data_IF_707304159787
#
_entry.id   IF_707304159787
#
_cell.length_a   1.000
_cell.length_b   1.000
_cell.length_c   1.000
_cell.angle_alpha   90.00
_cell.angle_beta   90.00
_cell.angle_gamma   90.00
#
_symmetry.space_group_name_H-M   'P 1'
#
loop_
_entity.id
_entity.type
_entity.pdbx_description
1 polymer ?
#
# COMPACT_ATOMS: atom_id res chain seq x y z
N UNK A 1 8.00 -3.75 20.25
CA UNK A 1 8.97 -4.91 19.82
C UNK A 1 8.86 -6.07 20.06
N UNK A 2 8.67 -6.09 21.90
CA UNK A 2 8.75 -7.26 23.04
C UNK A 2 7.14 -8.44 22.16
N UNK A 3 6.08 -7.54 22.38
CA UNK A 3 5.40 -8.51 21.70
C UNK A 3 5.30 -9.22 20.38
N UNK A 4 6.17 -8.48 19.28
CA UNK A 4 6.34 -8.96 18.68
C UNK A 4 7.46 -10.41 18.10
N UNK A 5 8.24 -10.37 19.21
CA UNK A 5 9.13 -11.47 19.20
C UNK A 5 8.52 -12.91 20.35
N UNK A 6 7.48 -12.37 20.95
CA UNK A 6 6.95 -13.24 21.42
C UNK A 6 5.80 -13.63 20.55
N UNK A 7 5.50 -13.00 19.69
CA UNK A 7 4.24 -13.63 18.99
C UNK A 7 4.96 -14.63 17.99
N UNK A 8 6.46 -14.02 17.21
CA UNK A 8 6.95 -15.05 16.77
C UNK A 8 7.45 -16.44 17.04
N UNK A 9 8.00 -15.85 18.00
CA UNK A 9 8.42 -17.50 19.06
C UNK A 9 6.61 -18.21 19.21
N UNK A 10 6.14 -18.07 19.56
CA UNK A 10 4.93 -19.00 19.70
C UNK A 10 4.52 -19.24 18.38
N UNK A 11 4.33 -18.44 17.10
CA UNK A 11 4.06 -19.15 15.67
C UNK A 11 5.46 -19.83 15.32
N UNK A 12 6.21 -19.86 15.30
CA UNK A 12 7.35 -20.92 15.34
C UNK A 12 7.08 -22.08 16.18
N UNK A 13 7.06 -21.94 17.40
CA UNK A 13 6.22 -22.97 18.36
C UNK A 13 5.66 -23.83 17.90
N UNK A 14 4.38 -23.42 17.75
CA UNK A 14 3.23 -23.79 16.61
C UNK A 14 3.48 -24.78 15.61
N UNK A 15 4.16 -24.13 14.96
CA UNK A 15 4.26 -24.85 13.36
C UNK A 15 5.16 -25.82 13.50
N UNK A 16 6.44 -26.13 15.04
CA UNK A 16 7.09 -26.99 14.77
C UNK A 16 6.01 -28.41 15.78
N UNK A 17 5.18 -28.02 16.13
CA UNK A 17 4.43 -28.89 17.13
C UNK A 17 3.46 -29.11 16.24
N UNK A 18 2.79 -28.54 14.99
CA UNK A 18 1.84 -28.91 13.93
C UNK A 18 3.02 -29.90 12.91
N UNK A 19 4.07 -29.68 12.68
CA UNK A 19 5.02 -30.27 11.69
C UNK A 19 5.05 -31.50 12.38
N UNK A 20 5.32 -31.90 13.76
CA UNK A 20 5.67 -32.91 14.03
C UNK A 20 4.47 -33.90 14.65
N UNK A 21 3.37 -33.48 15.25
CA UNK A 21 2.14 -34.24 14.79
C UNK A 21 1.54 -34.67 13.16
N UNK A 22 1.58 -33.80 12.30
CA UNK A 22 1.99 -34.29 10.93
C UNK A 22 2.37 -35.29 10.72
N UNK A 23 3.92 -35.58 10.94
CA UNK A 23 4.81 -36.54 10.59
C UNK A 23 4.40 -38.05 11.55
N UNK A 24 4.40 -37.72 12.64
CA UNK A 24 3.31 -38.54 13.52
C UNK A 24 2.45 -39.27 13.31
N UNK A 25 1.36 -37.91 12.56
CA UNK A 25 0.28 -39.12 11.94
C UNK A 25 0.27 -39.99 11.26
N UNK A 26 1.02 -39.25 10.13
CA UNK A 26 1.25 -40.28 8.76
C UNK A 26 2.30 -41.70 8.73
N UNK A 27 2.90 -41.66 10.40
CA UNK A 27 3.97 -42.63 10.84
C UNK A 27 3.11 -43.77 11.50
N UNK A 28 1.60 -43.09 12.11
CA UNK A 28 0.57 -44.44 12.80
C UNK A 28 -0.39 -44.34 11.48
N UNK A 29 -0.36 -43.70 10.31
CA UNK A 29 -1.66 -43.86 9.57
C UNK A 29 -1.17 -45.25 8.71
N UNK A 30 0.32 -45.69 8.99
CA UNK A 30 0.94 -46.52 7.79
C UNK A 30 0.58 -47.62 8.80
N UNK A 31 0.67 -47.77 10.36
CA UNK A 31 0.69 -48.66 10.85
C UNK A 31 -0.73 -49.07 11.39
N UNK A 32 -1.50 -48.26 11.16
CA UNK A 32 -3.37 -49.01 10.80
C UNK A 32 -3.45 -49.98 9.76
N UNK A 33 -2.74 -49.41 8.62
CA UNK A 33 -3.11 -50.47 7.60
C UNK A 33 -2.59 -51.99 7.42
N UNK A 34 -1.21 -51.76 8.21
CA UNK A 34 -0.44 -52.87 8.55
C UNK A 34 -1.08 -53.89 9.62
N UNK A 35 -1.55 -53.28 10.54
CA UNK A 35 -2.76 -54.04 11.67
C UNK A 35 -3.82 -54.47 11.23
N UNK A 36 -4.41 -53.75 10.44
CA UNK A 36 -5.57 -54.57 9.54
C UNK A 36 -5.03 -55.50 8.83
N UNK A 37 -3.89 -55.74 8.05
CA UNK A 37 -3.66 -56.77 7.34
C UNK A 37 -3.35 -58.05 7.95
N UNK A 38 -2.91 -57.80 9.57
CA UNK A 38 -3.00 -58.82 10.25
C UNK A 38 -3.64 -59.16 10.78
N UNK A 39 -4.55 -58.54 10.82
CA UNK A 39 -6.20 -59.18 11.49
C UNK A 39 -6.70 -58.72 12.60
N UNK A 40 -5.34 -57.72 13.49
CA UNK A 40 -6.03 -57.19 14.56
C UNK A 40 -6.90 -55.61 14.61
N UNK A 41 -7.74 -56.17 14.85
CA UNK A 41 -8.88 -55.08 14.76
C UNK A 41 -8.82 -54.54 15.93
N UNK A 42 -8.62 -54.53 17.13
CA UNK A 42 -8.42 -53.97 18.23
C UNK A 42 -7.41 -53.23 18.62
N UNK A 43 -6.43 -53.47 18.15
CA UNK A 43 -5.06 -52.80 17.86
C UNK A 43 -5.28 -51.58 16.99
N UNK A 44 -6.03 -51.63 15.91
CA UNK A 44 -6.05 -50.62 14.62
C UNK A 44 -7.16 -49.76 15.52
N UNK A 45 -8.17 -50.35 16.12
CA UNK A 45 -9.06 -49.08 16.63
C UNK A 45 -8.59 -48.36 17.80
N UNK A 46 -7.43 -48.39 18.70
CA UNK A 46 -7.13 -47.56 19.21
C UNK A 46 -5.90 -46.86 18.95
N UNK A 47 -5.54 -47.27 17.83
CA UNK A 47 -4.26 -46.45 16.86
C UNK A 47 -5.34 -45.57 16.10
N UNK A 48 -6.30 -45.87 15.63
CA UNK A 48 -7.40 -44.86 15.11
C UNK A 48 -7.65 -43.27 16.02
N UNK A 49 -8.09 -44.03 17.27
CA UNK A 49 -8.15 -43.62 18.26
C UNK A 49 -7.31 -41.94 18.46
N UNK A 50 -5.88 -42.08 18.94
CA UNK A 50 -4.75 -41.75 18.80
C UNK A 50 -4.43 -40.27 17.68
N UNK A 51 -4.90 -41.14 16.22
CA UNK A 51 -5.33 -40.84 15.03
C UNK A 51 -6.02 -39.29 14.95
N UNK A 52 -7.13 -39.72 15.26
CA UNK A 52 -8.34 -38.17 15.51
C UNK A 52 -8.00 -37.56 16.65
N UNK A 53 -7.71 -37.74 17.87
CA UNK A 53 -6.94 -36.93 18.53
C UNK A 53 -5.59 -36.20 18.29
N UNK A 54 -5.00 -36.27 17.47
CA UNK A 54 -3.73 -35.21 17.11
C UNK A 54 -4.05 -34.69 16.01
N UNK A 55 -5.37 -35.26 15.16
CA UNK A 55 -6.22 -34.48 13.93
C UNK A 55 -6.88 -33.32 14.79
N UNK A 56 -7.49 -33.38 15.87
CA UNK A 56 -7.75 -32.47 16.65
C UNK A 56 -7.02 -31.28 17.06
N UNK A 57 -5.97 -31.89 17.35
CA UNK A 57 -4.50 -30.79 17.95
C UNK A 57 -4.61 -30.31 16.95
N UNK A 58 -3.95 -30.49 16.08
CA UNK A 58 -4.12 -30.01 14.60
C UNK A 58 -4.35 -29.00 13.88
N UNK A 59 -6.11 -29.22 13.88
CA UNK A 59 -6.92 -27.88 13.91
C UNK A 59 -7.01 -26.46 14.89
N UNK A 60 -6.75 -27.15 16.23
CA UNK A 60 -6.65 -26.35 17.66
C UNK A 60 -5.70 -24.80 16.85
N UNK A 61 -4.10 -25.98 16.92
CA UNK A 61 -2.84 -25.10 16.71
C UNK A 61 -2.96 -24.73 15.16
N UNK A 62 -3.47 -25.18 14.00
CA UNK A 62 -3.74 -24.55 12.46
C UNK A 62 -4.80 -23.17 12.95
N UNK A 63 -5.50 -23.36 13.80
CA UNK A 63 -6.37 -21.72 13.81
C UNK A 63 -5.60 -20.84 14.78
N UNK A 64 -5.09 -21.40 15.81
CA UNK A 64 -4.53 -20.43 16.77
C UNK A 64 -3.17 -19.89 15.88
N UNK A 65 -2.05 -20.54 14.93
CA UNK A 65 -1.42 -20.16 13.77
C UNK A 65 -1.89 -19.03 13.10
N UNK A 66 -3.36 -18.98 12.47
CA UNK A 66 -3.56 -18.27 12.29
C UNK A 66 -3.87 -16.86 12.15
N UNK A 67 -4.23 -17.13 13.78
CA UNK A 67 -4.74 -15.94 14.74
C UNK A 67 -3.20 -15.29 15.65
N UNK A 68 -2.16 -15.78 15.65
CA UNK A 68 -0.57 -15.42 15.87
C UNK A 68 -0.53 -14.89 14.37
N UNK A 69 -0.24 -15.26 13.57
CA UNK A 69 -0.03 -14.60 11.99
C UNK A 69 -0.74 -13.05 11.72
N UNK A 70 -1.93 -13.32 11.96
CA UNK A 70 -2.71 -11.59 11.88
C UNK A 70 -2.10 -10.94 12.50
N UNK A 71 -2.18 -11.23 13.78
CA UNK A 71 -1.74 -10.34 15.04
C UNK A 71 0.00 -9.91 15.21
N UNK A 72 0.38 -10.08 14.68
CA UNK A 72 1.93 -10.26 13.91
C UNK A 72 1.83 -9.73 12.75
N UNK A 73 1.19 -9.83 12.07
CA UNK A 73 1.19 -8.95 10.65
C UNK A 73 0.38 -7.29 11.07
N UNK A 74 -0.41 -7.17 11.61
CA UNK A 74 -0.72 -6.21 12.22
C UNK A 74 0.43 -5.38 13.38
N UNK A 75 0.80 -5.70 14.44
CA UNK A 75 2.01 -5.06 15.03
C UNK A 75 3.37 -5.41 14.02
N UNK A 76 3.76 -5.78 13.00
CA UNK A 76 4.92 -5.48 12.06
C UNK A 76 4.65 -4.16 11.26
N UNK A 77 3.57 -4.23 10.79
CA UNK A 77 3.07 -2.88 10.00
C UNK A 77 3.09 -1.62 11.01
N UNK A 78 2.87 -1.66 11.99
CA UNK A 78 2.69 -0.17 12.93
C UNK A 78 4.64 0.20 13.53
N UNK A 79 5.51 -0.78 12.90
CA UNK A 79 6.82 -0.48 13.40
C UNK A 79 7.19 0.30 12.05
N UNK A 80 8.32 1.47 12.47
CA UNK A 80 8.48 2.65 11.40
C UNK A 80 10.14 1.78 11.62
N UNK A 81 10.02 2.38 9.77
CA UNK A 81 11.64 1.67 9.16
C UNK A 81 12.46 2.17 9.81
N UNK A 82 13.89 1.26 9.61
CA UNK A 82 14.76 1.92 10.16
C UNK A 82 15.62 3.36 9.21
N UNK A 83 15.70 4.28 9.36
CA UNK A 83 15.73 5.38 8.91
C UNK A 83 17.61 5.38 8.77
N UNK A 84 18.31 6.09 8.07
CA UNK A 84 19.76 5.98 7.60
C UNK A 84 20.68 7.15 8.75
N UNK A 85 21.47 6.86 9.45
CA UNK A 85 22.34 7.95 10.25
C UNK A 85 22.27 9.05 9.96
N UNK A 86 22.13 9.35 9.10
CA UNK A 86 22.14 10.68 8.50
C UNK A 86 21.31 11.85 8.69
N UNK A 87 19.92 11.13 8.89
CA UNK A 87 18.93 11.85 9.02
C UNK A 87 18.69 12.35 10.72
N UNK A 88 18.29 13.35 10.38
CA UNK A 88 18.27 14.11 11.82
C UNK A 88 17.20 13.19 13.03
N UNK A 89 17.69 13.48 13.48
CA UNK A 89 16.44 13.07 14.91
C UNK A 89 15.73 14.17 15.12
N UNK A 90 14.08 14.35 14.97
CA UNK A 90 13.20 15.28 15.60
C UNK A 90 11.91 14.90 15.83
N UNK A 91 11.52 15.77 16.43
CA UNK A 91 10.07 15.61 16.87
C UNK A 91 9.02 15.25 16.07
N UNK A 92 9.04 16.52 14.78
CA UNK A 92 8.19 16.95 13.85
C UNK A 92 8.42 17.53 12.68
N UNK A 93 7.86 18.04 12.04
CA UNK A 93 8.36 18.89 10.77
C UNK A 93 8.82 20.13 11.14
N UNK A 94 8.66 20.80 12.32
CA UNK A 94 9.06 22.29 12.47
C UNK A 94 10.62 21.83 13.11
N UNK A 95 11.45 21.07 13.40
CA UNK A 95 12.54 20.69 13.42
C UNK A 95 13.75 20.11 12.29
N UNK A 96 12.90 19.97 10.94
CA UNK A 96 13.61 19.81 9.97
C UNK A 96 14.38 20.43 9.47
N UNK A 97 16.23 20.56 9.20
CA UNK A 97 16.93 20.94 9.18
C UNK A 97 17.54 20.85 7.60
N UNK A 98 17.40 22.05 7.39
CA UNK A 98 17.59 22.43 5.55
C UNK A 98 19.00 22.02 5.07
N UNK A 99 19.47 21.48 4.41
CA UNK A 99 20.53 20.83 3.93
C UNK A 99 21.19 21.35 2.61
N UNK A 100 20.33 21.66 1.79
CA UNK A 100 20.78 23.04 1.04
C UNK A 100 20.08 23.76 0.38
N UNK A 101 20.71 25.05 -0.28
CA UNK A 101 19.31 25.89 -1.14
C UNK A 101 19.98 25.74 -2.39
N UNK A 102 19.51 26.08 -3.89
CA UNK A 102 19.76 26.13 -4.88
C UNK A 102 18.89 27.21 -5.12
N UNK A 103 20.13 28.11 -5.86
CA UNK A 103 19.64 29.98 -6.47
C UNK A 103 19.12 30.69 -5.09
N UNK A 104 18.62 32.20 -5.59
CA UNK A 104 18.48 33.16 -4.66
C UNK A 104 16.80 33.35 -5.19
N UNK A 105 15.92 33.33 -4.50
CA UNK A 105 14.34 33.76 -4.51
C UNK A 105 14.34 34.87 -5.44
N UNK A 106 13.69 35.35 -6.59
CA UNK A 106 13.03 36.52 -7.10
C UNK A 106 12.12 36.57 -6.49
N UNK A 107 12.12 37.84 -5.94
CA UNK A 107 10.76 38.28 -5.19
C UNK A 107 10.13 39.25 -6.26
N UNK A 108 9.33 39.30 -6.75
CA UNK A 108 8.62 40.54 -7.68
C UNK A 108 8.22 41.50 -7.42
N UNK A 109 8.70 43.18 -7.98
CA UNK A 109 8.20 44.13 -7.17
C UNK A 109 7.18 44.65 -7.02
N UNK A 110 5.45 43.44 -7.58
CA UNK A 110 4.07 43.76 -7.59
C UNK A 110 4.03 42.43 -7.13
N UNK A 111 2.38 42.73 -6.35
CA UNK A 111 1.56 41.44 -5.91
C UNK A 111 1.07 40.34 -7.22
N UNK A 112 1.72 39.10 -6.87
CA UNK A 112 1.44 38.21 -7.35
C UNK A 112 0.08 38.01 -7.53
N UNK A 113 -0.73 37.78 -8.39
CA UNK A 113 -2.21 37.20 -7.77
C UNK A 113 -2.23 35.68 -7.56
N UNK A 114 -3.35 35.16 -6.93
CA UNK A 114 -3.83 33.79 -6.77
C UNK A 114 -3.59 33.12 -7.93
N UNK A 115 -3.55 31.81 -7.83
CA UNK A 115 -3.43 30.84 -9.27
C UNK A 115 -4.90 30.77 -9.56
N UNK A 116 -6.26 30.68 -8.86
CA UNK A 116 -7.17 30.32 -9.34
C UNK A 116 -7.65 32.11 -9.97
N UNK A 117 -7.10 32.96 -9.30
CA UNK A 117 -7.73 34.30 -10.08
C UNK A 117 -6.79 34.69 -11.61
N UNK A 118 -5.46 33.94 -11.68
CA UNK A 118 -4.60 33.87 -12.91
C UNK A 118 -5.69 32.88 -13.61
N UNK A 119 -6.46 31.77 -13.17
CA UNK A 119 -6.81 30.96 -14.18
C UNK A 119 -8.25 31.50 -14.25
N UNK A 120 -9.07 32.08 -13.80
CA UNK A 120 -10.70 33.02 -13.85
C UNK A 120 -10.15 33.91 -15.05
N UNK A 121 -9.01 34.69 -14.51
CA UNK A 121 -8.66 35.62 -16.20
C UNK A 121 -8.78 35.11 -17.29
N UNK A 122 -8.53 33.81 -17.47
CA UNK A 122 -8.45 33.19 -18.68
C UNK A 122 -9.43 32.04 -19.02
N UNK A 123 -10.82 32.19 -18.21
CA UNK A 123 -11.72 31.43 -18.15
C UNK A 123 -11.43 29.94 -18.30
N UNK A 124 -10.29 29.71 -17.49
CA UNK A 124 -9.60 28.64 -17.60
C UNK A 124 -10.13 27.98 -16.34
N UNK A 125 -10.64 27.81 -15.35
CA UNK A 125 -11.51 27.15 -14.18
C UNK A 125 -12.47 27.36 -13.86
N UNK A 126 -13.72 26.53 -13.48
CA UNK A 126 -14.88 26.59 -13.16
C UNK A 126 -14.93 25.65 -11.74
N UNK A 127 -14.98 26.37 -10.61
CA UNK A 127 -15.12 25.57 -9.56
C UNK A 127 -16.39 25.47 -9.02
N UNK A 128 -17.62 25.93 -9.64
CA UNK A 128 -18.78 26.35 -9.27
C UNK A 128 -20.07 24.73 -9.93
N UNK A 129 -19.33 24.87 -11.03
CA UNK A 129 -19.86 23.30 -11.85
C UNK A 129 -19.44 22.22 -11.35
N UNK A 130 -18.20 22.26 -11.07
CA UNK A 130 -17.57 21.32 -10.04
C UNK A 130 -18.06 20.75 -8.83
N UNK A 131 -18.24 22.28 -8.43
CA UNK A 131 -19.24 21.81 -6.79
C UNK A 131 -20.54 21.55 -7.06
N UNK A 132 -21.36 21.59 -8.15
CA UNK A 132 -22.53 21.32 -7.92
C UNK A 132 -22.50 19.56 -8.80
N UNK A 133 -21.73 19.35 -9.97
CA UNK A 133 -21.33 18.06 -9.94
C UNK A 133 -20.78 16.56 -9.04
N UNK A 134 -20.03 17.63 -8.30
CA UNK A 134 -18.57 16.31 -6.98
C UNK A 134 -18.84 16.97 -6.03
N UNK A 135 -19.00 18.08 -5.55
CA UNK A 135 -18.46 18.74 -4.46
C UNK A 135 -17.33 19.47 -4.10
N UNK A 136 -17.13 20.12 -3.01
CA UNK A 136 -16.09 20.65 -2.76
C UNK A 136 -14.93 19.97 -3.37
N UNK A 137 -13.69 20.17 -3.33
CA UNK A 137 -12.51 19.71 -3.96
C UNK A 137 -12.11 19.03 -5.18
N UNK A 138 -13.22 19.22 -6.00
CA UNK A 138 -12.78 19.14 -7.47
C UNK A 138 -12.80 20.45 -8.46
N UNK A 139 -12.45 20.06 -9.64
CA UNK A 139 -12.56 21.27 -10.42
C UNK A 139 -12.92 20.92 -12.03
N UNK A 140 -13.27 21.95 -12.64
CA UNK A 140 -13.13 22.01 -14.11
C UNK A 140 -11.79 22.82 -14.88
N UNK A 141 -10.68 22.14 -15.33
CA UNK A 141 -10.02 23.43 -16.29
C UNK A 141 -10.70 23.15 -17.64
N UNK A 142 -10.37 24.53 -18.30
CA UNK A 142 -11.04 24.96 -19.92
C UNK A 142 -9.88 25.62 -20.22
N UNK A 143 -10.38 25.49 -22.23
CA UNK A 143 -9.63 26.35 -22.68
C UNK A 143 -7.88 26.37 -22.54
N UNK A 144 -7.47 26.99 -22.71
CA UNK A 144 -5.83 27.30 -22.79
C UNK A 144 -5.14 27.09 -21.32
N UNK A 145 -5.39 27.06 -20.25
CA UNK A 145 -5.45 26.59 -19.00
C UNK A 145 -5.15 24.56 -18.90
N UNK A 146 -6.37 24.43 -19.75
CA UNK A 146 -6.19 22.56 -19.81
C UNK A 146 -5.28 22.14 -20.53
N UNK A 147 -5.04 22.87 -21.74
CA UNK A 147 -3.97 22.75 -22.94
C UNK A 147 -2.58 22.79 -22.05
N UNK A 148 -2.05 23.63 -21.29
CA UNK A 148 -1.16 24.10 -20.67
C UNK A 148 -0.94 23.04 -20.07
N UNK A 149 -2.08 22.14 -18.69
CA UNK A 149 -1.39 21.46 -18.22
C UNK A 149 -1.40 20.33 -18.89
N UNK A 150 -2.05 19.98 -19.90
CA UNK A 150 -1.68 18.71 -20.85
C UNK A 150 -0.25 19.04 -21.56
N UNK A 151 -0.19 20.43 -21.80
CA UNK A 151 1.24 20.13 -22.45
C UNK A 151 2.35 20.10 -21.40
N UNK A 152 2.42 20.44 -20.20
CA UNK A 152 3.35 20.09 -19.13
C UNK A 152 3.56 18.65 -19.07
N UNK A 153 2.23 17.92 -18.41
CA UNK A 153 2.17 16.64 -18.28
C UNK A 153 3.02 16.03 -19.33
N UNK A 154 2.83 16.03 -20.68
CA UNK A 154 3.50 15.75 -21.98
C UNK A 154 4.61 15.52 -21.94
N UNK A 155 5.07 17.23 -21.75
CA UNK A 155 6.52 17.20 -21.35
C UNK A 155 7.47 16.41 -20.47
N UNK A 156 6.96 16.62 -19.26
CA UNK A 156 7.53 15.40 -18.39
C UNK A 156 7.32 14.39 -18.72
N UNK A 157 6.40 13.80 -19.25
CA UNK A 157 6.72 12.25 -19.68
C UNK A 157 8.22 12.02 -20.76
N UNK A 158 7.61 12.88 -21.73
CA UNK A 158 8.59 13.36 -22.98
C UNK A 158 10.46 13.22 -22.23
N UNK A 159 10.31 14.12 -21.43
CA UNK A 159 11.77 14.39 -20.53
C UNK A 159 12.21 13.00 -19.55
N UNK A 160 11.22 12.40 -18.79
CA UNK A 160 11.63 11.53 -18.28
C UNK A 160 11.86 9.68 -19.36
N UNK A 161 11.00 9.63 -20.28
CA UNK A 161 11.28 8.72 -21.30
C UNK A 161 13.06 9.39 -22.07
N UNK A 162 13.47 10.05 -22.28
CA UNK A 162 14.61 10.55 -22.55
C UNK A 162 15.79 10.76 -22.04
N UNK A 163 15.11 10.30 -20.57
CA UNK A 163 16.49 9.99 -19.43
C UNK A 163 16.59 8.40 -19.40
N UNK A 164 15.76 7.21 -20.04
CA UNK A 164 15.82 5.99 -20.41
C UNK A 164 15.03 5.53 -19.15
N UNK A 165 13.59 6.50 -18.51
CA UNK A 165 12.70 5.67 -17.86
C UNK A 165 11.90 4.81 -18.88
N UNK A 166 11.52 3.77 -18.20
CA UNK A 166 9.97 3.28 -19.06
C UNK A 166 9.18 4.05 -18.34
N UNK A 167 8.42 4.22 -19.43
CA UNK A 167 6.60 4.67 -19.51
C UNK A 167 5.63 3.64 -19.14
N UNK A 168 5.36 3.86 -17.96
CA UNK A 168 3.77 2.98 -17.93
C UNK A 168 2.94 3.77 -17.68
N UNK A 169 1.45 2.84 -18.12
CA UNK A 169 0.00 3.28 -17.42
C UNK A 169 -0.14 2.32 -17.02
N UNK A 170 -0.25 2.16 -15.13
CA UNK A 170 -0.73 1.50 -14.17
C UNK A 170 -1.98 0.87 -13.91
N UNK A 171 -3.16 0.05 -13.25
CA UNK A 171 -3.99 0.73 -12.87
C UNK A 171 -4.80 1.14 -11.70
N UNK A 172 -5.69 2.11 -11.83
CA UNK A 172 -6.23 3.34 -11.06
C UNK A 172 -6.58 2.82 -9.90
N UNK A 173 -7.33 1.04 -10.16
CA UNK A 173 -7.88 0.67 -8.88
C UNK A 173 -6.89 -0.57 -8.44
N UNK A 174 -6.72 -0.82 -7.17
CA UNK A 174 -5.80 -1.43 -6.64
C UNK A 174 -6.54 -2.60 -5.63
N UNK A 175 -6.01 -3.76 -5.08
CA UNK A 175 -7.01 -4.39 -4.20
C UNK A 175 -6.03 -4.00 -2.75
N UNK A 176 -6.53 -4.51 -1.77
CA UNK A 176 -6.32 -4.48 -0.56
C UNK A 176 -4.79 -4.82 -0.17
N UNK A 177 -4.15 -5.93 -0.74
CA UNK A 177 -3.12 -6.31 0.07
C UNK A 177 -2.06 -5.56 -0.87
N UNK A 178 -2.05 -4.68 -1.84
CA UNK A 178 -1.49 -3.84 -2.72
C UNK A 178 -1.16 -2.34 -2.10
N UNK A 179 -2.54 -2.12 -1.26
CA UNK A 179 -2.28 -0.89 -0.35
C UNK A 179 -1.35 -0.84 1.20
N UNK A 180 -2.04 -2.30 1.27
CA UNK A 180 -0.85 -2.52 2.66
C UNK A 180 0.29 -2.96 2.66
N UNK A 181 0.62 -3.35 1.43
CA UNK A 181 2.27 -2.99 1.20
C UNK A 181 2.81 -1.67 1.08
N UNK A 182 2.35 -0.55 0.77
CA UNK A 182 3.05 0.42 0.76
C UNK A 182 2.41 1.74 1.98
N UNK A 183 1.21 1.25 2.68
CA UNK A 183 0.37 2.04 4.15
C UNK A 183 0.15 1.34 4.69
N UNK A 184 -0.38 1.86 6.14
CA UNK A 184 -0.81 1.46 7.64
C UNK A 184 -2.58 1.58 7.19
N UNK A 185 -3.10 0.34 7.21
CA UNK A 185 -4.42 0.27 7.38
C UNK A 185 -5.43 1.75 7.80
N UNK A 186 -4.67 1.93 9.09
CA UNK A 186 -5.45 3.31 9.23
C UNK A 186 -5.47 4.72 8.13
N UNK A 187 -3.95 4.52 7.64
CA UNK A 187 -3.84 5.44 6.36
C UNK A 187 -4.44 5.60 5.09
N UNK A 188 -5.11 3.92 5.27
CA UNK A 188 -5.83 3.45 3.57
C UNK A 188 -7.02 3.92 3.55
N UNK A 189 -7.68 3.78 4.84
CA UNK A 189 -9.07 3.92 5.73
C UNK A 189 -9.47 5.68 5.50
N UNK A 190 -8.69 6.15 5.99
CA UNK A 190 -8.52 7.98 6.10
C UNK A 190 -8.46 8.51 4.76
N UNK A 191 -7.83 8.19 3.63
CA UNK A 191 -6.96 8.78 2.62
C UNK A 191 -7.40 8.25 1.21
N UNK A 192 -8.19 6.92 1.36
CA UNK A 192 -8.47 6.41 0.47
C UNK A 192 -9.83 5.85 -0.22
N UNK A 193 -10.17 5.94 -1.46
CA UNK A 193 -11.73 5.78 -1.79
C UNK A 193 -11.68 4.29 -2.40
N UNK A 194 -12.85 3.69 -1.41
CA UNK A 194 -13.13 2.03 -1.90
C UNK A 194 -14.36 2.22 -2.60
N UNK A 195 -14.39 1.00 -3.71
CA UNK A 195 -15.61 0.72 -4.43
C UNK A 195 -16.43 -0.54 -2.96
N UNK A 196 -18.62 -0.06 -3.21
CA UNK A 196 -18.13 -0.43 -2.45
C UNK A 196 -18.53 -2.07 -3.00
N UNK A 197 -18.86 -3.09 -1.85
CA UNK A 197 -19.12 -4.77 -2.27
C UNK A 197 -17.47 -5.33 -3.07
N UNK A 198 -16.65 -4.39 -3.26
CA UNK A 198 -15.12 -4.90 -4.21
C UNK A 198 -14.06 -4.67 -3.03
N UNK A 199 -13.30 -5.93 -3.39
CA UNK A 199 -11.69 -5.40 -3.04
C UNK A 199 -10.75 -4.78 -3.29
N UNK A 200 -11.36 -3.40 -3.79
CA UNK A 200 -10.96 -2.42 -4.59
C UNK A 200 -10.57 -1.26 -3.98
N UNK A 201 -9.40 -0.18 -4.22
CA UNK A 201 -9.49 0.55 -4.14
C UNK A 201 -8.91 2.03 -5.12
N UNK A 202 -9.09 3.31 -5.21
CA UNK A 202 -8.96 4.34 -6.18
C UNK A 202 -7.23 4.64 -5.60
N UNK A 203 -6.73 4.61 -6.53
CA UNK A 203 -5.07 4.89 -5.88
C UNK A 203 -4.79 6.19 -5.89
N UNK A 204 -4.40 6.31 -4.81
CA UNK A 204 -3.67 8.17 -4.02
C UNK A 204 -2.38 8.78 -4.65
N UNK A 205 -1.79 7.60 -5.46
CA UNK A 205 -0.77 7.82 -6.34
C UNK A 205 -0.24 6.31 -7.22
N UNK A 206 0.18 7.06 -8.27
CA UNK A 206 1.06 6.00 -9.36
C UNK A 206 1.71 4.29 -8.75
N UNK A 207 2.67 5.17 -6.98
CA UNK A 207 3.61 4.90 -7.19
C UNK A 207 2.90 3.49 -6.44
N UNK A 208 1.81 3.14 -5.45
CA UNK A 208 1.46 2.47 -5.30
C UNK A 208 0.87 1.20 -6.43
N UNK A 209 0.56 1.39 -7.62
CA UNK A 209 0.30 0.35 -8.56
C UNK A 209 1.66 -0.11 -9.15
N UNK A 210 2.94 0.96 -8.90
CA UNK A 210 3.81 0.51 -9.40
C UNK A 210 4.41 -0.30 -8.87
N UNK A 211 4.87 -0.36 -7.28
CA UNK A 211 5.53 -1.06 -6.80
C UNK A 211 4.48 -2.80 -6.69
N UNK A 212 3.12 -2.92 -6.31
CA UNK A 212 2.42 -3.76 -6.95
C UNK A 212 2.83 -4.45 -7.56
N UNK A 213 3.53 -4.06 -8.91
CA UNK A 213 3.63 -4.77 -9.86
C UNK A 213 4.59 -5.85 -9.70
N UNK A 214 5.08 -6.06 -8.64
CA UNK A 214 6.62 -6.66 -8.25
C UNK A 214 5.76 -7.59 -7.12
N UNK A 215 5.19 -7.53 -6.56
CA UNK A 215 4.56 -8.40 -5.48
C UNK A 215 4.77 -9.79 -6.14
N UNK A 216 5.69 -10.49 -5.01
CA UNK A 216 5.43 -11.82 -5.26
C UNK A 216 6.92 -12.36 -6.29
N UNK A 217 7.42 -11.48 -6.69
CA UNK A 217 8.44 -11.63 -7.71
C UNK A 217 9.79 -11.47 -6.97
N UNK A 218 10.18 -12.44 -7.51
CA UNK A 218 12.16 -12.53 -7.51
C UNK A 218 12.29 -12.06 -8.67
N UNK A 219 13.16 -10.41 -9.00
CA UNK A 219 13.57 -10.07 -10.01
C UNK A 219 15.21 -9.70 -10.01
N UNK A 220 16.07 -11.12 -11.17
CA UNK A 220 17.13 -11.27 -11.58
C UNK A 220 17.73 -9.85 -10.91
N UNK A 221 19.08 -10.43 -10.59
CA UNK A 221 19.74 -9.22 -10.27
C UNK A 221 20.49 -8.22 -12.03
N UNK A 222 20.53 -8.85 -13.01
CA UNK A 222 20.53 -8.09 -13.88
C UNK A 222 19.68 -7.15 -14.92
N UNK A 223 18.83 -7.56 -14.24
CA UNK A 223 17.50 -6.49 -14.83
C UNK A 223 17.09 -5.40 -13.79
N UNK A 224 18.27 -5.32 -12.39
CA UNK A 224 18.32 -3.87 -12.45
C UNK A 224 19.23 -2.63 -12.23
N UNK A 225 19.27 -1.91 -12.00
CA UNK A 225 17.92 -1.09 -11.41
C UNK A 225 16.73 -0.87 -12.67
N UNK A 226 15.80 -1.01 -12.19
CA UNK A 226 14.63 -0.45 -13.23
C UNK A 226 13.51 0.56 -12.79
N UNK A 227 13.89 1.05 -14.04
CA UNK A 227 13.66 3.02 -13.76
C UNK A 227 12.50 2.76 -14.41
N UNK A 228 11.31 3.00 -14.07
CA UNK A 228 10.23 3.25 -14.35
C UNK A 228 9.50 5.08 -14.30
N UNK A 229 8.68 5.31 -14.73
CA UNK A 229 7.85 6.73 -15.27
C UNK A 229 6.13 6.41 -15.56
N UNK A 230 5.15 7.13 -14.74
CA UNK A 230 4.38 6.57 -15.00
C UNK A 230 3.39 7.89 -14.60
N UNK A 231 1.91 8.11 -15.57
CA UNK A 231 1.04 8.86 -15.61
C UNK A 231 -0.03 8.19 -14.96
N UNK A 232 -0.84 8.87 -14.05
CA UNK A 232 -2.28 8.64 -13.30
C UNK A 232 -3.09 9.28 -13.05
N UNK A 233 -4.49 9.78 -13.02
CA UNK A 233 -5.11 9.97 -12.56
C UNK A 233 -5.10 9.68 -10.87
N UNK A 234 -5.13 10.72 -9.32
CA UNK A 234 -4.63 9.88 -8.66
C UNK A 234 -5.98 10.84 -7.55
N UNK A 235 -6.48 10.14 -6.72
CA UNK A 235 -7.92 10.20 -5.73
C UNK A 235 -7.70 9.97 -4.30
N UNK A 236 -7.85 11.04 -3.47
CA UNK A 236 -7.71 11.37 -2.15
C UNK A 236 -8.58 11.75 -1.26
N UNK A 237 -8.80 11.25 -0.06
CA UNK A 237 -10.20 11.69 0.38
C UNK A 237 -9.92 13.21 1.44
N UNK A 238 -8.65 13.90 1.56
CA UNK A 238 -8.46 14.85 1.48
C UNK A 238 -8.82 15.32 2.99
N UNK A 239 -8.91 14.39 3.98
CA UNK A 239 -9.80 14.91 5.55
C UNK A 239 -9.04 15.44 6.43
N UNK A 240 -9.84 16.67 6.51
CA UNK A 240 -9.03 17.76 7.63
C UNK A 240 -8.03 18.97 6.81
N UNK A 241 -8.69 19.02 5.86
CA UNK A 241 -7.99 20.49 5.07
C UNK A 241 -8.90 21.80 5.52
N UNK A 242 -8.46 22.33 6.04
CA UNK A 242 -9.03 23.54 6.26
C UNK A 242 -8.49 25.30 6.12
N UNK A 243 -9.44 26.13 5.57
CA UNK A 243 -8.18 27.30 6.14
C UNK A 243 -7.86 27.58 4.27
N UNK A 244 -6.91 28.19 4.58
CA UNK A 244 -6.40 29.10 3.45
C UNK A 244 -6.20 27.85 2.45
N UNK A 245 -6.17 26.48 2.56
CA UNK A 245 -5.74 25.55 1.69
C UNK A 245 -7.39 24.94 0.75
N UNK A 246 -8.03 25.44 1.57
CA UNK A 246 -9.68 25.08 0.86
C UNK A 246 -9.94 25.84 -0.44
N UNK A 247 -8.54 27.31 -0.75
CA UNK A 247 -9.08 28.05 -1.72
C UNK A 247 -8.19 27.37 -2.95
N UNK A 248 -8.91 27.17 -3.66
CA UNK A 248 -8.58 27.03 -5.73
C UNK A 248 -8.13 25.68 -5.45
N UNK A 249 -6.52 24.86 -6.15
CA UNK A 249 -6.60 23.82 -6.98
C UNK A 249 -5.49 23.57 -5.90
N UNK A 250 -5.38 23.54 -4.59
CA UNK A 250 -4.05 23.09 -4.16
C UNK A 250 -4.91 21.54 -3.28
N UNK A 251 -5.36 21.74 -2.64
CA UNK A 251 -6.19 20.51 -2.26
C UNK A 251 -7.28 19.79 -2.51
N UNK A 252 -7.09 18.72 -3.20
CA UNK A 252 -8.30 18.61 -4.26
C UNK A 252 -8.35 16.85 -4.18
N UNK A 253 -9.54 16.76 -4.24
CA UNK A 253 -9.60 14.69 -4.32
C UNK A 253 -9.40 14.05 -5.62
N UNK A 254 -9.43 14.88 -6.74
CA UNK A 254 -8.79 14.28 -7.89
C UNK A 254 -7.88 15.14 -8.59
N UNK A 255 -6.55 14.38 -8.30
CA UNK A 255 -5.38 14.96 -9.33
C UNK A 255 -4.22 14.02 -10.15
N UNK A 256 -3.93 14.81 -11.49
CA UNK A 256 -3.06 14.41 -12.22
C UNK A 256 -1.75 14.02 -11.90
N UNK A 257 -1.01 12.80 -10.94
CA UNK A 257 0.25 12.48 -10.62
C UNK A 257 1.32 11.94 -11.99
N UNK A 258 2.66 12.49 -11.86
CA UNK A 258 3.67 11.83 -12.77
C UNK A 258 4.68 11.18 -11.63
N UNK A 259 5.20 10.35 -11.67
CA UNK A 259 5.90 9.98 -11.25
C UNK A 259 7.09 9.56 -11.99
#
# INVERSE_FOLDING_TARGET
>A
MDKVLELDKENREIKQEVEALRAERNKISKQIGALMAQGKKEEAEEVKKQVAASGTRIEELSTREKEVEEELLKDMMVIPNIIDPSVPIGKDDSENVEIEKFGEPVVPDFEVPYHTEIMENFDGIDLDSARRVAGNGFYYLMGDIARLHSAVISYARDFMINRGFTYCVPPFMIRSNVVTGVMSFAEMDAMMYKIEGEDLYLIGTSEHSMIGKFIDQIIPEEELPKTLTSYSPCFRKEKGAHGLEERGVYRIHQLKNRK
#
